data_IF_575990662310
#
_entry.id   IF_575990662310
#
_cell.length_a   1.000
_cell.length_b   1.000
_cell.length_c   1.000
_cell.angle_alpha   90.00
_cell.angle_beta   90.00
_cell.angle_gamma   90.00
#
_symmetry.space_group_name_H-M   'P 1'
#
loop_
_entity.id
_entity.type
_entity.pdbx_description
1 polymer ?
#
# COMPACT_ATOMS: atom_id res chain seq x y z
N UNK A 1 -14.84 7.09 -11.67
CA UNK A 1 -14.90 6.03 -10.37
C UNK A 1 -15.40 5.20 -10.45
N UNK A 2 -16.62 4.29 -11.26
CA UNK A 2 -16.56 2.80 -11.49
C UNK A 2 -15.59 2.35 -12.10
N UNK A 3 -14.56 2.38 -13.20
CA UNK A 3 -13.83 1.65 -13.36
C UNK A 3 -12.35 1.68 -12.29
N UNK A 4 -11.76 3.22 -11.61
CA UNK A 4 -11.42 3.24 -10.92
C UNK A 4 -11.44 1.57 -9.90
N UNK A 5 -12.72 1.27 -9.32
CA UNK A 5 -13.00 0.68 -8.50
C UNK A 5 -12.91 -0.88 -9.15
N UNK A 6 -12.62 -1.11 -10.02
CA UNK A 6 -12.31 -2.22 -11.16
C UNK A 6 -13.53 -2.71 -11.56
N UNK A 7 -14.29 -2.19 -11.40
CA UNK A 7 -15.87 -2.57 -12.34
C UNK A 7 -15.87 -2.62 -14.04
N UNK A 8 -16.47 -4.08 -14.12
CA UNK A 8 -16.60 -4.05 -15.47
C UNK A 8 -17.57 -3.79 -15.99
N UNK A 9 -17.89 -3.02 -16.63
CA UNK A 9 -19.10 -2.96 -18.22
C UNK A 9 -19.81 -3.99 -18.88
N UNK A 10 -20.79 -4.97 -18.57
CA UNK A 10 -21.63 -5.69 -19.02
C UNK A 10 -22.74 -5.25 -20.26
N UNK A 11 -23.17 -3.91 -19.71
CA UNK A 11 -24.17 -3.59 -20.75
C UNK A 11 -23.97 -1.98 -20.30
N UNK A 12 -24.63 -1.15 -21.47
CA UNK A 12 -24.71 0.52 -21.66
C UNK A 12 -24.60 1.02 -20.59
N UNK A 13 -25.34 0.57 -19.62
CA UNK A 13 -25.55 1.01 -17.91
C UNK A 13 -25.19 0.21 -16.53
N UNK A 14 -24.87 -0.70 -16.88
CA UNK A 14 -24.80 -1.88 -16.00
C UNK A 14 -23.28 -2.47 -15.67
N UNK A 15 -22.71 -2.15 -14.44
CA UNK A 15 -21.80 -2.51 -14.21
C UNK A 15 -21.60 -3.53 -13.16
N UNK A 16 -20.89 -4.39 -13.22
CA UNK A 16 -20.47 -5.26 -12.36
C UNK A 16 -19.64 -5.30 -11.23
N UNK A 17 -19.48 -5.87 -10.19
CA UNK A 17 -18.24 -5.65 -8.79
C UNK A 17 -18.29 -7.69 -8.33
N UNK A 18 -17.15 -7.95 -7.73
CA UNK A 18 -17.24 -9.08 -6.84
C UNK A 18 -17.90 -8.48 -5.04
N UNK A 19 -19.12 -9.42 -5.09
CA UNK A 19 -19.75 -8.96 -3.58
C UNK A 19 -18.94 -8.84 -2.94
N UNK A 20 -18.14 -8.05 -2.10
CA UNK A 20 -17.44 -8.08 -0.70
C UNK A 20 -17.78 -6.79 0.10
N UNK A 21 -17.46 -6.59 1.40
CA UNK A 21 -18.21 -5.74 2.28
C UNK A 21 -17.68 -4.23 1.88
N UNK A 22 -16.39 -3.75 1.47
CA UNK A 22 -15.78 -2.79 0.90
C UNK A 22 -16.19 -2.21 -0.32
N UNK A 23 -16.03 -3.37 -1.21
CA UNK A 23 -17.23 -2.86 -2.93
C UNK A 23 -18.60 -2.80 -2.61
N UNK A 24 -19.15 -2.96 -1.82
CA UNK A 24 -20.61 -2.78 -1.82
C UNK A 24 -20.76 -1.52 -1.08
N UNK A 25 -20.22 -1.25 -0.23
CA UNK A 25 -20.16 0.40 0.28
C UNK A 25 -19.51 0.99 -0.31
N UNK A 26 -18.67 0.90 -1.68
CA UNK A 26 -18.23 2.04 -2.58
C UNK A 26 -19.45 2.48 -3.90
N UNK A 27 -20.06 1.21 -3.73
CA UNK A 27 -21.04 1.11 -4.83
C UNK A 27 -22.27 1.78 -4.08
N UNK A 28 -22.89 1.68 -2.80
CA UNK A 28 -23.76 2.59 -1.80
C UNK A 28 -23.54 3.79 -2.15
N UNK A 29 -22.15 4.38 -1.91
CA UNK A 29 -21.83 5.42 -1.92
C UNK A 29 -22.16 6.48 -3.27
N UNK A 30 -21.52 5.69 -4.31
CA UNK A 30 -21.61 5.74 -5.82
C UNK A 30 -23.23 6.00 -5.98
N UNK A 31 -23.99 4.85 -5.65
CA UNK A 31 -25.43 5.52 -6.06
C UNK A 31 -26.03 6.44 -5.10
N UNK A 32 -25.42 6.63 -3.89
CA UNK A 32 -26.38 7.81 -3.71
C UNK A 32 -25.64 9.24 -4.28
N UNK A 33 -24.53 9.12 -4.56
CA UNK A 33 -23.88 10.11 -5.00
C UNK A 33 -24.67 10.72 -6.33
N UNK A 34 -24.74 9.60 -7.25
CA UNK A 34 -25.48 9.62 -8.52
C UNK A 34 -27.16 10.44 -8.23
N UNK A 35 -27.94 9.35 -7.05
CA UNK A 35 -29.45 10.26 -6.97
C UNK A 35 -29.24 11.56 -6.30
N UNK A 36 -28.09 12.06 -5.61
CA UNK A 36 -28.06 13.45 -5.06
C UNK A 36 -27.97 14.52 -6.46
N UNK A 37 -27.18 13.88 -7.45
CA UNK A 37 -27.27 14.72 -8.98
C UNK A 37 -27.76 15.20 -9.69
N UNK A 38 -29.19 14.69 -9.33
CA UNK A 38 -30.56 13.87 -10.32
C UNK A 38 -30.14 13.01 -11.23
N UNK A 39 -29.49 11.85 -11.09
CA UNK A 39 -29.10 10.69 -11.94
C UNK A 39 -30.36 9.36 -11.07
N UNK A 40 -30.43 8.63 -11.84
CA UNK A 40 -31.07 7.67 -11.49
C UNK A 40 -30.16 6.81 -10.99
N UNK A 41 -29.83 5.25 -10.27
CA UNK A 41 -29.23 4.47 -10.29
C UNK A 41 -29.70 3.15 -9.34
N UNK A 42 -29.13 2.10 -9.22
CA UNK A 42 -30.03 1.22 -8.86
C UNK A 42 -29.09 0.05 -8.15
N UNK A 43 -28.50 -0.23 -6.88
CA UNK A 43 -27.75 -1.26 -6.71
C UNK A 43 -28.31 -2.44 -6.42
N UNK A 44 -28.30 -3.53 -6.78
CA UNK A 44 -28.89 -4.89 -6.77
C UNK A 44 -27.49 -5.76 -5.98
N UNK A 45 -27.62 -6.63 -5.22
CA UNK A 45 -26.70 -7.72 -4.54
C UNK A 45 -27.61 -9.21 -5.54
N UNK A 46 -26.49 -10.14 -6.31
CA UNK A 46 -27.09 -10.84 -7.19
C UNK A 46 -26.23 -12.05 -6.77
N UNK A 47 -26.45 -13.80 -6.53
CA UNK A 47 -25.99 -14.65 -6.70
C UNK A 47 -25.46 -15.14 -8.13
N UNK A 48 -26.38 -14.75 -8.69
CA UNK A 48 -26.68 -15.64 -10.46
C UNK A 48 -27.22 -14.53 -11.08
N UNK A 49 -26.76 -14.24 -12.37
CA UNK A 49 -27.29 -13.37 -13.50
C UNK A 49 -27.62 -14.42 -14.57
N UNK A 50 -28.84 -14.54 -14.91
CA UNK A 50 -29.04 -15.57 -15.55
C UNK A 50 -28.68 -15.00 -16.99
N UNK A 51 -28.33 -15.82 -17.49
CA UNK A 51 -27.88 -15.50 -19.07
C UNK A 51 -26.13 -15.02 -19.14
N UNK A 52 -26.02 -15.15 -17.72
CA UNK A 52 -24.43 -14.60 -17.81
C UNK A 52 -23.75 -15.31 -16.38
N UNK A 53 -23.29 -17.00 -16.33
CA UNK A 53 -22.71 -17.40 -15.72
C UNK A 53 -21.13 -16.78 -14.75
N UNK A 54 -21.19 -16.95 -13.39
CA UNK A 54 -20.05 -16.77 -12.87
C UNK A 54 -18.69 -16.85 -13.67
N UNK A 55 -18.40 -17.66 -13.89
CA UNK A 55 -17.28 -18.38 -15.06
C UNK A 55 -17.21 -17.43 -16.09
N UNK A 56 -18.19 -16.87 -16.63
CA UNK A 56 -18.00 -15.83 -17.70
C UNK A 56 -17.63 -14.11 -17.53
N UNK A 57 -18.73 -13.95 -16.34
CA UNK A 57 -18.14 -12.82 -15.08
C UNK A 57 -16.66 -12.76 -14.97
N UNK A 58 -15.95 -14.07 -14.63
CA UNK A 58 -14.23 -14.06 -14.45
C UNK A 58 -13.75 -13.45 -15.48
N UNK A 59 -13.77 -14.92 -16.25
CA UNK A 59 -13.40 -14.36 -17.48
C UNK A 59 -13.23 -12.76 -18.28
N UNK A 60 -14.47 -11.73 -18.02
CA UNK A 60 -14.62 -10.91 -18.34
C UNK A 60 -13.65 -9.54 -17.57
N UNK A 61 -13.69 -10.18 -16.29
CA UNK A 61 -13.02 -9.87 -15.59
C UNK A 61 -11.23 -9.69 -15.88
N UNK A 62 -10.96 -10.70 -16.19
CA UNK A 62 -9.85 -11.38 -16.43
C UNK A 62 -9.09 -10.84 -17.84
N UNK A 63 -10.07 -10.86 -18.55
CA UNK A 63 -9.90 -9.72 -19.81
C UNK A 63 -9.61 -8.63 -19.91
N UNK A 64 -10.26 -7.91 -18.50
CA UNK A 64 -10.02 -6.42 -18.51
C UNK A 64 -9.06 -5.95 -17.83
N UNK A 65 -8.39 -6.74 -17.21
CA UNK A 65 -6.93 -6.88 -16.39
C UNK A 65 -5.84 -6.97 -17.66
N UNK A 66 -5.86 -8.32 -17.72
CA UNK A 66 -5.38 -8.67 -18.81
C UNK A 66 -4.90 -7.70 -20.21
N UNK A 67 -6.02 -6.23 -20.70
CA UNK A 67 -5.53 -5.13 -21.11
C UNK A 67 -4.51 -4.36 -20.92
N UNK A 68 -4.71 -4.39 -19.31
CA UNK A 68 -4.50 -3.25 -18.46
C UNK A 68 -2.94 -3.80 -18.28
N UNK A 69 -2.14 -4.93 -18.01
CA UNK A 69 -0.97 -5.05 -17.70
C UNK A 69 -0.82 -5.12 -19.20
N UNK A 70 -1.11 -5.68 -20.71
CA UNK A 70 -0.64 -5.35 -21.64
C UNK A 70 0.25 -4.55 -21.87
N UNK A 71 -1.28 -3.24 -21.14
CA UNK A 71 -0.55 -1.83 -21.90
C UNK A 71 0.65 -1.40 -20.95
N UNK A 72 0.40 -2.02 -19.41
CA UNK A 72 2.16 -1.86 -18.77
C UNK A 72 2.85 -2.46 -19.62
N UNK A 73 3.12 -3.63 -20.02
CA UNK A 73 4.07 -4.03 -20.50
C UNK A 73 4.81 -3.40 -21.10
N UNK A 74 4.40 -2.86 -22.39
CA UNK A 74 4.54 -1.85 -23.67
C UNK A 74 4.89 -1.01 -23.16
N UNK A 75 4.88 0.13 -21.55
CA UNK A 75 5.71 1.20 -21.13
C UNK A 75 7.01 0.60 -20.38
N UNK A 76 6.87 -1.10 -20.18
CA UNK A 76 8.28 -1.44 -19.09
C UNK A 76 9.13 -2.25 -20.74
N UNK A 77 8.63 -2.75 -21.75
CA UNK A 77 9.46 -2.75 -22.39
C UNK A 77 11.07 -2.23 -22.44
N UNK A 78 10.52 -0.86 -23.26
CA UNK A 78 11.82 -0.04 -23.79
C UNK A 78 12.97 0.19 -22.62
N UNK A 79 12.41 -0.02 -21.20
CA UNK A 79 13.08 0.04 -20.03
C UNK A 79 13.90 -1.08 -19.73
N UNK A 80 13.73 -2.23 -20.46
CA UNK A 80 14.51 -3.26 -20.33
C UNK A 80 15.91 -3.51 -21.10
N UNK A 81 15.76 -2.47 -22.07
CA UNK A 81 16.92 -2.43 -23.48
C UNK A 81 17.42 -1.14 -23.11
N UNK A 82 17.22 -0.23 -22.33
CA UNK A 82 17.70 0.93 -22.00
C UNK A 82 19.13 0.99 -21.60
N UNK A 83 20.32 0.97 -21.32
CA UNK A 83 21.38 1.17 -20.73
C UNK A 83 21.74 2.02 -20.21
N UNK A 84 21.17 3.37 -20.93
CA UNK A 84 21.75 4.91 -20.19
C UNK A 84 20.45 5.53 -19.13
N UNK A 85 21.26 5.97 -18.64
CA UNK A 85 20.10 7.10 -17.57
C UNK A 85 19.99 6.78 -16.34
N UNK A 86 20.80 6.02 -15.43
CA UNK A 86 19.87 5.53 -14.32
C UNK A 86 19.24 6.10 -13.33
N UNK A 87 19.25 7.92 -13.41
CA UNK A 87 18.31 8.29 -12.84
C UNK A 87 16.66 8.59 -13.20
N UNK A 88 16.74 8.80 -15.14
CA UNK A 88 15.90 9.00 -15.61
C UNK A 88 14.74 7.19 -15.01
N UNK A 89 15.84 6.19 -15.11
CA UNK A 89 15.37 5.08 -15.09
C UNK A 89 14.44 4.65 -14.31
N UNK A 90 14.80 5.14 -12.70
CA UNK A 90 14.28 4.95 -11.66
C UNK A 90 12.68 5.72 -11.03
N UNK A 91 12.84 6.99 -11.96
CA UNK A 91 11.39 7.69 -11.58
C UNK A 91 10.19 7.26 -12.74
N UNK A 92 10.75 6.56 -13.80
CA UNK A 92 10.03 5.32 -14.77
C UNK A 92 9.74 4.22 -13.96
N UNK A 93 10.54 3.91 -13.52
CA UNK A 93 10.06 2.30 -12.83
C UNK A 93 8.76 2.08 -12.22
N UNK A 94 9.38 3.82 -10.62
CA UNK A 94 8.47 3.80 -9.46
C UNK A 94 6.97 4.08 -9.99
N UNK A 95 6.85 4.96 -11.01
CA UNK A 95 5.25 5.31 -11.89
C UNK A 95 5.38 4.06 -12.48
N UNK A 96 5.56 2.74 -13.11
CA UNK A 96 5.53 1.58 -13.46
C UNK A 96 4.90 1.01 -12.28
N UNK A 97 5.52 0.59 -11.44
CA UNK A 97 5.33 0.08 -10.28
C UNK A 97 3.73 0.18 -9.40
N UNK A 98 3.92 2.12 -9.22
CA UNK A 98 2.72 2.48 -8.80
C UNK A 98 1.10 2.15 -9.41
N UNK A 99 1.22 2.05 -10.86
CA UNK A 99 0.40 1.85 -11.84
C UNK A 99 0.43 -0.44 -11.58
N UNK A 100 1.13 -0.81 -11.77
CA UNK A 100 1.06 -2.21 -11.06
C UNK A 100 0.11 -2.09 -10.28
N UNK A 101 0.43 -1.54 -9.15
CA UNK A 101 -0.05 -1.88 -7.43
C UNK A 101 -1.77 -1.52 -8.17
N UNK A 102 -2.15 -0.30 -8.53
CA UNK A 102 -3.33 0.69 -8.86
C UNK A 102 -4.06 -0.78 -9.72
N UNK A 103 -3.87 -1.62 -10.88
CA UNK A 103 -3.99 -2.42 -11.01
C UNK A 103 -4.86 -3.76 -10.94
N UNK A 104 -3.22 -3.97 -9.73
CA UNK A 104 -3.49 -4.96 -8.74
C UNK A 104 -4.44 -5.46 -8.04
N UNK A 105 -4.74 -3.59 -7.63
CA UNK A 105 -6.20 -3.74 -6.33
C UNK A 105 -7.47 -4.10 -6.85
N UNK A 106 -7.40 -3.98 -8.33
CA UNK A 106 -8.68 -4.14 -8.84
C UNK A 106 -8.44 -5.59 -9.83
N UNK A 107 -7.81 -6.46 -9.49
CA UNK A 107 -7.15 -7.87 -10.14
C UNK A 107 -7.89 -8.79 -9.07
N UNK A 108 -9.21 -8.97 -9.11
CA UNK A 108 -9.62 -9.51 -8.12
C UNK A 108 -9.43 -11.39 -8.31
N UNK A 109 -9.15 -11.98 -9.22
CA UNK A 109 -9.03 -12.75 -9.82
C UNK A 109 -7.74 -13.71 -10.32
N UNK A 110 -6.58 -12.67 -9.89
CA UNK A 110 -5.65 -13.34 -9.95
C UNK A 110 -4.89 -13.86 -11.69
N UNK A 111 -4.85 -12.41 -12.01
CA UNK A 111 -4.75 -12.58 -13.64
C UNK A 111 -3.32 -12.98 -13.71
N UNK A 112 -2.85 -14.16 -14.56
CA UNK A 112 -1.62 -14.64 -14.87
C UNK A 112 -0.11 -13.38 -15.19
N UNK A 113 -0.94 -12.91 -16.17
CA UNK A 113 -0.23 -11.51 -16.58
C UNK A 113 0.55 -10.92 -15.45
N UNK A 114 -0.06 -10.29 -15.13
CA UNK A 114 0.32 -10.23 -13.30
C UNK A 114 1.61 -10.43 -13.04
N UNK A 115 1.72 -11.88 -12.90
CA UNK A 115 3.03 -12.33 -12.31
C UNK A 115 4.26 -12.14 -13.13
N UNK A 116 3.61 -12.26 -15.04
CA UNK A 116 4.72 -12.08 -15.74
C UNK A 116 5.35 -10.70 -15.69
N UNK A 117 4.77 -9.69 -15.53
CA UNK A 117 5.01 -8.68 -15.65
C UNK A 117 5.74 -8.03 -14.03
N UNK A 118 5.66 -8.49 -13.17
CA UNK A 118 6.50 -8.56 -11.81
C UNK A 118 7.57 -8.99 -11.78
N UNK A 119 7.29 -10.10 -12.62
CA UNK A 119 9.07 -10.63 -12.81
C UNK A 119 9.89 -10.00 -13.92
N UNK A 120 9.05 -9.41 -14.60
CA UNK A 120 10.09 -8.36 -15.39
C UNK A 120 10.87 -6.79 -15.06
N UNK A 121 9.21 -6.86 -13.64
CA UNK A 121 10.21 -5.53 -13.00
C UNK A 121 11.08 -5.82 -11.87
N UNK A 122 10.83 -6.78 -11.21
CA UNK A 122 12.37 -7.50 -10.40
C UNK A 122 13.14 -8.07 -11.21
N UNK A 123 13.50 -8.15 -12.43
CA UNK A 123 14.73 -8.15 -13.14
C UNK A 123 15.48 -6.89 -13.77
N UNK A 124 14.38 -6.04 -13.43
CA UNK A 124 14.80 -4.58 -14.01
C UNK A 124 15.48 -3.46 -12.98
N UNK A 125 14.75 -4.33 -11.41
CA UNK A 125 15.74 -3.55 -10.01
C UNK A 125 16.73 -4.46 -9.76
N UNK A 126 16.60 -5.81 -10.19
CA UNK A 126 17.79 -6.85 -10.24
C UNK A 126 19.39 -6.44 -10.20
N UNK A 127 18.49 -5.60 -12.22
CA UNK A 127 20.05 -5.53 -12.67
C UNK A 127 20.56 -3.96 -12.28
N UNK A 128 19.76 -2.88 -11.56
CA UNK A 128 20.15 -2.23 -10.59
C UNK A 128 21.12 -2.71 -9.39
N UNK A 129 21.88 -2.16 -9.13
CA UNK A 129 22.79 -2.42 -7.98
C UNK A 129 21.86 -1.75 -7.24
N UNK A 130 21.44 -3.17 -6.20
CA UNK A 130 20.69 -1.67 -4.71
C UNK A 130 21.58 -1.19 -4.67
N UNK A 131 21.28 0.03 -4.27
CA UNK A 131 22.56 1.14 -3.82
C UNK A 131 22.82 0.95 -2.52
N UNK A 132 24.00 0.12 -2.55
CA UNK A 132 24.77 0.18 -1.53
C UNK A 132 25.65 1.19 -1.22
N UNK A 133 24.83 1.53 0.04
CA UNK A 133 25.14 2.86 0.73
C UNK A 133 24.52 4.01 0.61
N UNK A 134 23.23 4.38 0.34
CA UNK A 134 22.88 5.55 0.70
C UNK A 134 23.57 5.76 2.28
N UNK A 135 24.39 6.74 2.86
CA UNK A 135 24.54 6.94 3.91
C UNK A 135 23.79 6.93 5.09
N UNK A 136 23.77 6.12 6.08
CA UNK A 136 23.36 5.69 7.16
C UNK A 136 23.04 7.08 7.52
N UNK A 137 21.72 7.22 8.06
CA UNK A 137 21.05 8.40 8.75
C UNK A 137 21.63 8.44 10.28
N UNK A 138 21.68 9.34 10.48
CA UNK A 138 22.22 9.45 12.35
C UNK A 138 20.89 9.95 12.86
N UNK A 139 20.42 9.31 13.83
CA UNK A 139 19.10 9.60 14.42
C UNK A 139 19.47 11.01 15.31
N UNK A 140 20.73 11.78 15.69
CA UNK A 140 20.65 13.40 16.00
C UNK A 140 20.24 13.86 15.66
N UNK A 141 20.10 13.91 13.92
CA UNK A 141 19.88 14.80 13.38
C UNK A 141 18.47 14.87 12.67
N UNK A 142 17.43 14.41 13.30
CA UNK A 142 15.92 13.92 13.18
C UNK A 142 15.20 14.43 14.51
N UNK A 143 15.59 14.30 15.12
CA UNK A 143 15.18 14.55 17.05
C UNK A 143 14.37 16.19 17.21
N UNK A 144 12.90 15.87 17.66
CA UNK A 144 12.27 16.93 17.68
C UNK A 144 11.58 17.01 16.20
N UNK A 145 11.48 16.65 15.11
CA UNK A 145 11.04 16.82 13.99
C UNK A 145 9.45 16.47 14.02
N UNK A 146 8.73 17.46 13.20
CA UNK A 146 7.46 17.09 12.82
C UNK A 146 7.49 16.00 11.53
N UNK A 147 6.52 14.83 11.99
CA UNK A 147 6.52 14.01 11.04
C UNK A 147 4.62 13.79 10.53
N UNK A 148 5.04 13.64 9.10
CA UNK A 148 3.28 13.49 8.35
C UNK A 148 3.49 12.40 7.74
N UNK A 149 2.06 11.90 7.56
CA UNK A 149 1.58 10.97 7.23
C UNK A 149 0.44 11.18 7.15
N UNK A 150 -0.12 9.77 6.09
CA UNK A 150 -1.76 10.33 5.31
C UNK A 150 -2.53 9.99 6.79
N UNK A 151 -3.73 10.57 6.83
CA UNK A 151 -5.02 10.14 7.85
C UNK A 151 -5.37 8.64 7.85
N UNK A 152 -5.84 7.92 8.64
CA UNK A 152 -6.21 6.37 9.10
C UNK A 152 -4.73 5.73 9.33
N UNK A 153 -4.31 5.60 9.99
CA UNK A 153 -3.31 5.35 9.99
C UNK A 153 -3.00 3.67 9.79
N UNK A 154 -3.01 2.43 9.46
CA UNK A 154 -2.51 1.54 9.26
C UNK A 154 -1.71 0.93 9.76
N UNK A 155 -1.41 -0.36 9.60
CA UNK A 155 -0.40 -1.40 10.34
C UNK A 155 1.12 -0.72 10.43
N UNK A 156 2.11 -0.56 8.69
CA UNK A 156 3.07 0.07 8.52
C UNK A 156 2.73 1.52 8.91
N UNK A 157 1.80 2.19 9.12
CA UNK A 157 1.99 3.77 9.54
C UNK A 157 2.27 3.92 10.69
N UNK A 158 1.41 3.10 11.50
CA UNK A 158 1.33 2.82 12.71
C UNK A 158 2.60 2.21 13.95
N UNK A 159 3.38 0.93 12.72
CA UNK A 159 4.81 0.53 13.16
C UNK A 159 5.81 1.69 12.82
N UNK A 160 5.74 2.83 11.57
CA UNK A 160 6.65 3.00 11.48
C UNK A 160 6.39 4.44 12.16
N UNK A 161 5.80 5.05 12.88
CA UNK A 161 5.75 5.87 13.78
C UNK A 161 6.20 5.60 14.94
N UNK A 162 6.09 4.34 15.46
CA UNK A 162 6.41 3.50 16.87
C UNK A 162 8.00 3.75 16.82
N UNK A 163 8.65 2.97 15.73
CA UNK A 163 10.15 2.49 15.01
C UNK A 163 10.61 4.34 15.21
N UNK A 164 10.32 5.24 14.84
CA UNK A 164 10.75 6.48 14.75
C UNK A 164 10.36 7.46 16.18
N UNK A 165 9.34 6.99 16.82
CA UNK A 165 9.45 7.33 18.86
C UNK A 165 10.40 6.44 19.35
N UNK A 166 10.83 5.30 18.97
CA UNK A 166 11.42 4.27 19.81
C UNK A 166 13.21 4.41 19.76
N UNK A 167 13.31 4.67 18.34
CA UNK A 167 14.85 4.33 17.82
C UNK A 167 15.31 5.24 17.44
N UNK A 168 14.55 6.75 16.78
CA UNK A 168 14.95 8.09 15.85
C UNK A 168 15.05 8.97 16.20
N UNK A 169 13.82 9.44 17.03
CA UNK A 169 13.15 10.46 17.07
C UNK A 169 12.70 10.65 18.77
N UNK A 170 12.98 10.93 19.49
CA UNK A 170 12.48 10.59 20.64
C UNK A 170 11.02 11.75 21.24
N UNK A 171 10.84 12.69 20.90
CA UNK A 171 10.18 13.70 20.97
C UNK A 171 9.06 14.04 19.21
N UNK A 172 8.80 12.68 18.58
CA UNK A 172 8.22 13.50 17.27
C UNK A 172 6.68 14.24 17.80
N UNK A 173 6.44 14.68 16.55
CA UNK A 173 5.26 15.49 16.45
C UNK A 173 4.43 14.85 15.10
N UNK A 174 3.85 14.21 15.65
CA UNK A 174 3.03 13.31 14.38
C UNK A 174 1.65 14.22 13.49
N UNK A 175 1.62 14.39 12.81
CA UNK A 175 0.67 15.10 11.67
C UNK A 175 0.12 14.37 10.51
N UNK A 176 -0.94 13.76 10.09
CA UNK A 176 -1.80 13.69 9.23
C UNK A 176 -2.38 14.79 8.31
N UNK A 177 -2.25 14.50 7.28
CA UNK A 177 -2.71 14.79 5.82
C UNK A 177 -2.52 14.19 4.80
N UNK A 178 -3.33 14.20 3.97
CA UNK A 178 -3.43 13.70 2.58
C UNK A 178 -2.30 14.20 1.45
N UNK A 179 -2.13 15.38 1.84
CA UNK A 179 -0.64 16.17 0.14
C UNK A 179 0.41 16.26 1.23
N UNK A 180 1.54 15.82 0.24
CA UNK A 180 2.22 16.02 0.78
C UNK A 180 3.03 17.92 1.39
N UNK A 181 4.03 18.22 2.35
CA UNK A 181 4.25 19.65 2.44
C UNK A 181 5.21 20.44 1.22
N UNK A 182 4.65 21.81 1.23
CA UNK A 182 5.40 22.65 0.51
C UNK A 182 6.85 22.89 1.83
N UNK A 183 6.79 22.73 2.94
CA UNK A 183 7.92 23.01 3.89
C UNK A 183 8.78 21.64 3.85
N UNK A 184 10.19 22.02 3.39
CA UNK A 184 10.87 21.16 4.00
C UNK A 184 11.74 20.62 5.24
N UNK A 185 11.10 21.30 6.45
CA UNK A 185 11.22 21.06 7.37
C UNK A 185 10.60 19.90 8.63
N UNK A 186 9.02 19.38 7.26
CA UNK A 186 8.33 18.41 7.88
C UNK A 186 9.14 17.21 7.40
N UNK A 187 8.84 16.01 7.51
CA UNK A 187 9.47 14.58 7.22
C UNK A 187 8.11 14.45 6.74
N UNK A 188 8.37 13.57 5.88
CA UNK A 188 7.14 12.40 5.25
C UNK A 188 7.47 10.90 5.60
N UNK A 189 6.37 10.47 5.42
CA UNK A 189 6.44 8.95 5.57
C UNK A 189 5.50 8.06 5.67
N UNK A 190 5.42 7.08 4.71
CA UNK A 190 4.79 6.35 4.40
C UNK A 190 3.63 6.89 3.19
N UNK A 191 3.94 7.93 2.69
CA UNK A 191 3.62 8.41 1.57
C UNK A 191 4.05 8.81 0.38
N UNK A 192 3.61 7.96 -0.84
CA UNK A 192 3.65 8.33 -2.21
C UNK A 192 4.84 9.83 -2.79
N UNK A 193 5.76 9.76 -3.31
CA UNK A 193 6.97 10.58 -3.06
C UNK A 193 7.35 11.62 -1.95
N UNK A 194 7.31 10.42 -0.74
CA UNK A 194 7.65 11.48 0.74
C UNK A 194 9.22 10.84 0.88
N UNK A 195 9.97 11.20 1.82
CA UNK A 195 11.03 11.21 2.40
C UNK A 195 11.58 9.72 2.28
N UNK A 196 10.54 9.11 3.34
CA UNK A 196 10.71 7.71 4.10
C UNK A 196 9.19 6.99 2.84
N UNK A 197 9.29 6.21 1.99
CA UNK A 197 8.41 5.33 1.49
C UNK A 197 8.68 3.90 1.34
N UNK A 198 8.15 3.24 0.96
CA UNK A 198 8.26 2.07 0.16
C UNK A 198 9.70 1.86 -1.06
N UNK A 199 10.30 1.40 -0.65
CA UNK A 199 11.75 0.79 -1.60
C UNK A 199 11.87 -0.18 -2.08
N UNK A 200 11.73 -0.40 -3.00
CA UNK A 200 11.96 -1.95 -3.81
C UNK A 200 10.39 -2.69 -3.01
N UNK A 201 11.16 -3.74 -2.41
CA UNK A 201 10.18 -4.98 -1.44
C UNK A 201 9.84 -4.48 -0.32
N UNK A 202 10.33 -3.31 0.07
CA UNK A 202 10.77 -3.24 1.71
C UNK A 202 9.58 -2.01 1.94
N UNK A 203 8.51 -2.50 2.97
CA UNK A 203 7.81 -1.48 3.45
C UNK A 203 8.04 -0.52 4.12
N UNK A 204 7.82 0.72 4.85
CA UNK A 204 8.39 1.64 5.20
C UNK A 204 9.03 1.37 6.34
N UNK A 205 8.61 0.74 7.55
CA UNK A 205 9.16 0.47 8.33
C UNK A 205 10.29 -0.34 8.07
N UNK A 206 10.77 -1.34 7.17
CA UNK A 206 11.90 -1.93 7.03
C UNK A 206 12.58 -0.70 6.18
N UNK A 207 12.68 -0.18 5.52
CA UNK A 207 12.78 1.06 4.64
C UNK A 207 13.70 2.36 5.98
N UNK A 208 13.31 2.63 6.93
CA UNK A 208 13.58 3.05 7.81
C UNK A 208 14.81 2.18 9.16
N UNK A 209 14.46 1.42 9.17
CA UNK A 209 15.25 0.25 9.71
C UNK A 209 16.76 0.45 8.65
N UNK A 210 16.51 0.16 7.35
CA UNK A 210 17.92 0.15 6.81
C UNK A 210 18.23 1.52 6.68
N UNK A 211 18.02 2.71 6.51
CA UNK A 211 18.24 3.90 6.80
C UNK A 211 18.54 4.53 7.33
N UNK A 212 18.38 4.01 8.90
CA UNK A 212 18.97 4.61 9.98
C UNK A 212 19.74 3.11 11.36
N UNK A 213 20.48 2.43 10.09
CA UNK A 213 20.96 1.35 10.42
C UNK A 213 20.59 0.36 11.74
N UNK A 214 19.14 0.17 12.17
CA UNK A 214 18.93 -0.12 13.28
C UNK A 214 19.11 -1.85 13.61
N UNK A 215 20.14 -2.19 14.09
CA UNK A 215 20.12 -3.19 14.55
C UNK A 215 19.52 -4.26 15.87
N UNK A 216 18.68 -3.60 16.12
CA UNK A 216 17.74 -4.40 17.11
C UNK A 216 17.04 -5.84 16.42
N UNK A 217 17.31 -6.79 17.10
CA UNK A 217 16.53 -8.07 16.94
C UNK A 217 15.49 -7.85 16.66
N UNK A 218 14.62 -7.60 17.88
CA UNK A 218 13.02 -7.39 18.11
C UNK A 218 12.05 -6.67 16.93
N UNK A 219 12.94 -5.70 16.66
CA UNK A 219 12.70 -4.43 15.72
C UNK A 219 12.81 -5.11 14.75
N UNK A 220 14.03 -6.04 14.03
CA UNK A 220 13.87 -6.57 12.79
C UNK A 220 12.95 -7.98 12.30
N UNK A 221 12.29 -8.47 13.68
CA UNK A 221 10.71 -9.50 13.60
C UNK A 221 9.76 -9.05 13.29
N UNK A 222 9.64 -7.43 14.07
CA UNK A 222 8.38 -7.06 13.95
C UNK A 222 8.30 -6.57 12.48
N UNK A 223 9.49 -6.30 12.17
CA UNK A 223 9.43 -5.68 10.17
C UNK A 223 9.27 -6.78 9.46
N UNK A 224 9.30 -8.07 9.68
CA UNK A 224 9.07 -9.29 8.79
C UNK A 224 7.29 -9.32 9.12
N UNK A 225 6.78 -9.03 10.31
CA UNK A 225 5.28 -9.63 10.46
C UNK A 225 4.50 -8.29 10.30
N UNK A 226 5.05 -6.75 10.21
CA UNK A 226 4.61 -5.93 9.28
C UNK A 226 4.16 -5.59 7.73
N UNK A 227 5.91 -6.24 7.17
CA UNK A 227 5.41 -6.50 6.13
C UNK A 227 4.44 -7.71 5.36
N UNK A 228 4.57 -8.57 5.77
CA UNK A 228 3.38 -9.70 5.21
C UNK A 228 2.05 -9.09 5.72
N UNK A 229 2.08 -8.11 6.84
CA UNK A 229 0.39 -7.67 6.92
C UNK A 229 0.18 -6.96 6.23
N UNK A 230 0.92 -6.28 6.13
CA UNK A 230 0.75 -4.94 4.77
C UNK A 230 0.68 -4.89 3.34
N UNK A 231 1.61 -5.80 2.74
CA UNK A 231 1.64 -6.06 1.46
C UNK A 231 1.64 -7.26 0.78
N UNK A 232 0.56 -8.56 1.78
CA UNK A 232 0.06 -9.28 1.41
C UNK A 232 0.80 -10.73 0.61
N UNK A 233 2.06 -10.55 0.52
CA UNK A 233 3.01 -11.40 -0.05
C UNK A 233 3.43 -13.14 0.71
N UNK A 234 3.23 -12.95 2.00
CA UNK A 234 2.96 -14.22 2.72
C UNK A 234 4.91 -14.69 2.50
N UNK A 235 5.85 -13.14 2.32
CA UNK A 235 7.07 -13.05 2.43
C UNK A 235 8.16 -14.28 3.10
N UNK A 236 7.66 -13.78 4.93
CA UNK A 236 8.20 -14.17 5.75
C UNK A 236 7.56 -15.39 6.54
N UNK A 237 5.80 -15.48 5.94
CA UNK A 237 5.39 -16.39 6.85
C UNK A 237 4.62 -16.02 7.85
N UNK A 238 4.32 -14.85 8.28
CA UNK A 238 4.28 -14.08 9.53
C UNK A 238 2.75 -13.62 10.14
N UNK A 239 1.97 -13.63 10.85
CA UNK A 239 0.52 -13.47 10.68
C UNK A 239 0.18 -13.05 12.01
N UNK A 240 1.50 -12.49 13.02
CA UNK A 240 1.21 -11.67 14.02
C UNK A 240 0.83 -10.45 14.08
N UNK A 241 1.10 -9.55 13.08
CA UNK A 241 0.76 -7.97 12.59
C UNK A 241 -0.98 -8.18 12.13
N UNK A 242 -1.10 -9.29 11.37
CA UNK A 242 -2.73 -9.11 10.75
C UNK A 242 -3.98 -8.60 11.81
N UNK A 243 -3.73 -9.31 12.76
CA UNK A 243 -4.67 -8.93 13.93
C UNK A 243 -4.46 -7.90 14.75
N UNK A 244 -3.55 -6.89 14.70
CA UNK A 244 -3.18 -5.43 14.94
C UNK A 244 -3.66 -4.57 13.93
N UNK A 245 -3.13 -5.20 12.40
CA UNK A 245 -3.86 -4.10 11.40
C UNK A 245 -5.40 -4.46 11.37
N UNK A 246 -6.51 -5.46 11.41
CA UNK A 246 -8.00 -5.27 11.88
C UNK A 246 -8.43 -4.70 12.59
N UNK A 247 -8.19 -4.47 14.24
CA UNK A 247 -7.93 -3.80 15.52
C UNK A 247 -8.16 -2.30 14.67
N UNK A 248 -6.45 -2.29 14.32
CA UNK A 248 -6.22 -0.17 13.68
C UNK A 248 -7.80 0.04 13.03
N UNK A 249 -7.23 -0.78 11.81
CA UNK A 249 -8.72 -0.66 11.01
C UNK A 249 -10.02 -0.52 11.42
N UNK A 250 -10.45 -1.18 12.37
CA UNK A 250 -11.59 -1.38 13.15
C UNK A 250 -11.83 -0.15 14.43
N UNK A 251 -11.00 0.33 14.66
CA UNK A 251 -10.61 2.01 15.75
C UNK A 251 -10.72 3.09 14.36
N UNK A 252 -10.22 3.28 13.25
CA UNK A 252 -10.46 3.78 12.12
C UNK A 252 -12.08 3.91 12.08
N UNK A 253 -13.12 2.99 11.39
CA UNK A 253 -14.05 2.21 11.46
C UNK A 253 -14.91 3.03 12.23
N UNK A 254 -14.68 2.99 13.79
CA UNK A 254 -15.46 3.52 15.12
C UNK A 254 -15.30 4.87 15.21
N UNK A 255 -14.28 5.41 14.34
CA UNK A 255 -14.48 7.36 14.17
C UNK A 255 -13.13 7.69 14.95
N UNK A 256 -11.99 6.75 15.68
CA UNK A 256 -11.48 7.41 16.36
C UNK A 256 -10.37 8.09 15.59
N UNK A 257 -9.85 9.45 16.20
CA UNK A 257 -8.94 10.09 15.83
C UNK A 257 -7.53 9.40 15.42
N UNK A 258 -6.80 9.94 14.62
CA UNK A 258 -6.00 9.04 14.29
C UNK A 258 -5.00 8.97 15.31
N UNK A 259 -4.58 10.83 15.69
CA UNK A 259 -3.67 10.39 17.35
C UNK A 259 -3.79 9.65 18.13
N UNK A 260 -5.20 8.78 18.41
CA UNK A 260 -5.76 8.40 19.15
C UNK A 260 -5.28 6.31 18.85
N UNK A 261 -5.47 6.25 17.77
CA UNK A 261 -5.37 5.22 16.65
C UNK A 261 -3.64 5.03 16.83
N UNK A 262 -2.90 5.95 16.66
CA UNK A 262 -1.51 5.85 17.03
C UNK A 262 -1.12 5.76 18.69
N UNK A 263 -1.87 5.93 19.22
CA UNK A 263 -1.78 5.89 20.33
C UNK A 263 -1.89 4.76 21.14
N UNK A 264 -2.61 4.33 20.95
CA UNK A 264 -3.13 2.73 21.07
C UNK A 264 -2.18 1.63 20.56
N UNK A 265 -2.02 2.04 19.14
CA UNK A 265 -0.88 1.51 18.40
C UNK A 265 0.32 1.66 18.93
N UNK A 266 1.10 2.03 19.39
CA UNK A 266 2.09 2.13 19.92
C UNK A 266 1.83 1.02 21.40
N UNK A 267 0.92 1.10 22.30
CA UNK A 267 0.84 0.17 23.03
C UNK A 267 1.02 -1.09 22.94
N UNK A 268 0.35 -1.31 21.60
CA UNK A 268 0.48 -2.75 20.85
C UNK A 268 2.19 -2.86 21.00
N UNK A 269 2.49 -2.37 19.90
CA UNK A 269 3.96 -2.39 19.66
C UNK A 269 4.64 -2.26 20.37
N UNK A 270 4.99 -1.86 21.69
CA UNK A 270 5.66 -2.13 22.53
C UNK A 270 5.40 -3.19 23.70
N UNK A 271 3.78 -3.45 23.57
CA UNK A 271 3.66 -5.27 24.05
C UNK A 271 4.63 -6.22 23.15
N UNK A 272 4.43 -5.92 22.18
CA UNK A 272 4.56 -7.06 21.15
C UNK A 272 6.36 -7.27 21.01
N UNK A 273 7.08 -5.63 21.13
CA UNK A 273 8.69 -5.50 21.53
C UNK A 273 8.79 -6.16 22.35
N UNK A 274 8.22 -6.15 23.60
CA UNK A 274 8.66 -6.84 25.05
C UNK A 274 9.00 -7.90 25.05
N UNK A 275 7.59 -8.84 24.35
CA UNK A 275 7.75 -10.03 24.31
C UNK A 275 8.57 -10.61 23.30
N UNK A 276 9.06 -9.59 22.49
CA UNK A 276 10.51 -10.58 21.02
C UNK A 276 11.77 -10.07 21.59
N UNK A 277 11.93 -9.58 22.86
CA UNK A 277 13.26 -9.19 23.40
C UNK A 277 13.57 -10.87 24.77
N UNK A 278 12.55 -11.27 25.01
CA UNK A 278 12.86 -12.57 26.30
C UNK A 278 13.03 -13.62 25.35
N UNK A 279 14.03 -13.40 24.70
CA UNK A 279 14.23 -14.89 23.81
C UNK A 279 15.81 -14.49 23.15
#
# INVERSE_FOLDING_TARGET
KLKKSGAIQIQTSTYVLPDDPRRYETFQWLTQHIRNAGGDATLVRAREIEGLPNERLVELFNAARAKEYAALREIVRPLVVTTKGRRDLRGKLDRVRKQFREIRETDFFNNPKARDLEIILEKLEGTQPRSKTQPKLEPRDFRGRVWLTRPRPEIDRVGSAWLIRKFIDRKPKFVFESKLPSNRRVLTFDMLDGDFSHDGDDCTFETLIRRFGIQDKAAQKIAEMIHDADLDDDKFQRSECVGIDRILKGWAKQGLADKEILRRGFECFDALYAFLQRR
#
